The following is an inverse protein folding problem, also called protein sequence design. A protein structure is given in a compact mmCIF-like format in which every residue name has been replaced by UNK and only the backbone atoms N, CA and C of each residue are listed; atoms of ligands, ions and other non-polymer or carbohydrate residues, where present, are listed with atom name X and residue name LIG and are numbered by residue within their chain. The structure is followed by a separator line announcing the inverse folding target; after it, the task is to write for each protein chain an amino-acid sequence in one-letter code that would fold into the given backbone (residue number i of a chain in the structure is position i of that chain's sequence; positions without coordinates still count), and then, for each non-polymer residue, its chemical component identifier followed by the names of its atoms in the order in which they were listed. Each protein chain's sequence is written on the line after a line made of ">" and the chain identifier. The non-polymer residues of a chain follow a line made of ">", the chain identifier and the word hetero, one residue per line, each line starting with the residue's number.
data_IF_362727595087
#
_entry.id   IF_362727595087
#
_cell.length_a   1.000
_cell.length_b   1.000
_cell.length_c   1.000
_cell.angle_alpha   90.00
_cell.angle_beta   90.00
_cell.angle_gamma   90.00
#
_symmetry.space_group_name_H-M   'P 1'
#
loop_
_entity.id
_entity.type
_entity.pdbx_description
1 polymer ?
#
# COMPACT_ATOMS: atom_id res chain seq x y z
N UNK A 1 14.63 85.08 39.90
CA UNK A 1 14.89 85.39 40.68
C UNK A 1 15.05 84.13 42.02
N UNK A 2 15.92 83.60 42.05
CA UNK A 2 16.76 82.45 42.66
C UNK A 2 15.78 81.24 43.14
N UNK A 3 16.14 80.01 43.05
CA UNK A 3 17.67 79.74 43.50
C UNK A 3 17.66 77.76 43.11
N UNK A 4 18.70 77.45 42.51
CA UNK A 4 18.91 76.02 42.34
C UNK A 4 18.85 75.28 43.71
N UNK A 5 18.96 73.85 43.04
CA UNK A 5 19.72 72.75 43.89
C UNK A 5 19.48 71.17 42.77
N UNK A 6 21.28 70.82 42.75
CA UNK A 6 21.77 70.05 42.32
C UNK A 6 21.78 68.83 42.96
N UNK A 7 21.28 67.77 42.47
CA UNK A 7 22.52 66.46 42.55
C UNK A 7 22.75 65.44 41.40
N UNK A 8 24.01 65.03 41.18
CA UNK A 8 24.28 64.47 40.45
C UNK A 8 25.00 63.36 41.05
N UNK A 9 26.02 62.73 40.62
CA UNK A 9 25.82 61.22 39.86
C UNK A 9 25.87 59.76 40.63
N UNK A 10 25.54 58.81 40.16
CA UNK A 10 26.36 57.82 41.11
C UNK A 10 25.64 56.24 40.28
N UNK A 11 25.91 55.51 38.65
CA UNK A 11 26.28 54.69 38.62
C UNK A 11 25.38 53.28 39.18
N UNK A 12 24.55 52.43 37.88
CA UNK A 12 25.05 51.25 37.18
C UNK A 12 24.30 50.54 37.41
N UNK A 13 23.89 49.23 36.54
CA UNK A 13 23.09 47.87 36.67
C UNK A 13 21.59 47.72 36.65
N UNK A 14 21.11 47.39 35.64
CA UNK A 14 21.77 46.01 34.50
C UNK A 14 19.95 45.99 33.61
N UNK A 15 20.64 46.43 32.53
CA UNK A 15 19.37 45.28 31.15
C UNK A 15 18.17 45.55 31.50
N UNK A 16 17.67 45.53 30.48
CA UNK A 16 15.93 45.71 30.27
C UNK A 16 15.10 44.44 29.72
N UNK A 17 14.15 43.79 30.19
CA UNK A 17 13.27 42.44 29.84
C UNK A 17 12.67 42.92 28.47
N UNK A 18 13.68 42.12 27.39
CA UNK A 18 12.76 42.59 25.83
C UNK A 18 11.82 42.07 25.89
N UNK A 19 10.46 42.79 25.24
CA UNK A 19 9.49 42.83 24.63
C UNK A 19 9.52 42.44 23.47
N UNK A 20 10.15 40.99 23.00
CA UNK A 20 9.32 40.48 21.20
C UNK A 20 8.96 39.42 21.26
N UNK A 21 7.04 38.69 21.81
CA UNK A 21 7.25 37.93 21.91
C UNK A 21 5.20 37.84 21.28
N UNK A 22 4.65 38.77 20.08
CA UNK A 22 3.67 38.83 19.73
C UNK A 22 4.09 38.60 18.09
N UNK A 23 3.90 37.57 17.60
CA UNK A 23 3.10 36.84 16.32
C UNK A 23 3.28 35.30 15.72
N UNK A 24 1.80 35.13 15.50
CA UNK A 24 1.79 33.84 14.60
C UNK A 24 2.01 32.23 15.52
N UNK A 25 1.24 32.06 16.49
CA UNK A 25 1.16 30.11 16.70
C UNK A 25 1.13 30.20 14.78
N UNK A 26 2.01 29.30 14.80
CA UNK A 26 2.03 28.62 13.10
C UNK A 26 1.07 27.40 12.97
N UNK A 27 0.03 27.54 13.06
CA UNK A 27 -0.93 26.48 12.71
C UNK A 27 -0.17 25.62 11.62
N UNK A 28 0.15 24.68 11.68
CA UNK A 28 0.24 23.66 10.50
C UNK A 28 0.31 22.22 11.06
N UNK A 29 -1.18 22.03 11.20
CA UNK A 29 -1.69 20.46 11.77
C UNK A 29 -1.45 19.55 10.05
N UNK A 30 -0.71 18.96 10.04
CA UNK A 30 -0.14 17.89 8.81
C UNK A 30 -1.76 16.87 8.84
N UNK A 31 -2.67 17.17 8.38
CA UNK A 31 -4.01 16.70 8.00
C UNK A 31 -3.68 15.66 6.62
N UNK A 32 -2.51 14.12 7.39
CA UNK A 32 -2.23 14.02 6.35
C UNK A 32 -3.83 13.43 4.93
N UNK A 33 -4.17 14.13 4.25
CA UNK A 33 -5.16 13.96 3.44
C UNK A 33 -5.22 12.46 2.89
N UNK A 34 -5.51 11.50 3.42
CA UNK A 34 -5.36 9.93 2.78
C UNK A 34 -6.55 10.61 1.41
N UNK A 35 -5.95 11.04 0.09
CA UNK A 35 -7.51 10.91 -0.69
C UNK A 35 -7.52 9.71 -0.79
N UNK A 36 -8.58 9.25 -0.41
CA UNK A 36 -9.79 7.88 -0.59
C UNK A 36 -9.66 8.33 -2.36
N UNK A 37 -8.93 7.74 -3.14
CA UNK A 37 -9.26 8.07 -4.83
C UNK A 37 -10.64 7.70 -4.96
N UNK A 38 -11.53 9.04 -5.55
CA UNK A 38 -12.64 8.91 -6.01
C UNK A 38 -12.86 7.81 -7.37
N UNK A 39 -12.55 7.12 -7.40
CA UNK A 39 -12.61 5.95 -8.30
C UNK A 39 -13.55 5.12 -7.51
N UNK A 40 -14.74 4.61 -8.49
CA UNK A 40 -15.78 3.37 -8.11
C UNK A 40 -14.92 1.85 -7.89
N UNK A 41 -15.45 1.29 -6.44
CA UNK A 41 -14.61 0.64 -6.12
C UNK A 41 -14.92 -0.80 -6.70
N UNK A 42 -13.88 -1.76 -7.44
CA UNK A 42 -14.40 -2.93 -7.81
C UNK A 42 -14.38 -3.83 -6.61
N UNK A 43 -15.28 -4.83 -6.99
CA UNK A 43 -15.63 -5.87 -5.99
C UNK A 43 -14.70 -6.88 -6.36
N UNK A 44 -13.71 -7.33 -5.54
CA UNK A 44 -12.27 -8.52 -6.46
C UNK A 44 -12.86 -9.81 -5.28
N UNK A 45 -12.81 -10.88 -5.48
CA UNK A 45 -12.65 -11.98 -5.07
C UNK A 45 -11.88 -12.98 -5.38
N UNK A 46 -10.61 -13.09 -4.55
CA UNK A 46 -9.36 -13.59 -4.65
C UNK A 46 -9.24 -15.79 -4.04
N UNK A 47 -9.46 -16.53 -5.16
CA UNK A 47 -9.18 -17.71 -4.21
C UNK A 47 -8.34 -18.48 -4.83
N UNK A 48 -7.14 -18.68 -3.70
CA UNK A 48 -6.21 -19.86 -4.03
C UNK A 48 -6.24 -21.07 -4.38
N UNK A 49 -6.00 -22.09 -4.85
CA UNK A 49 -5.48 -23.71 -5.03
C UNK A 49 -4.59 -23.96 -4.43
N UNK A 50 -4.52 -24.79 -2.97
CA UNK A 50 -3.73 -25.44 -2.44
C UNK A 50 -2.65 -26.21 -3.58
N UNK A 51 -1.48 -26.06 -2.96
CA UNK A 51 -0.46 -26.80 -4.60
C UNK A 51 0.41 -27.51 -3.32
N UNK A 52 1.08 -28.79 -4.28
CA UNK A 52 2.19 -29.51 -3.66
C UNK A 52 3.55 -29.33 -4.33
N UNK A 53 4.46 -28.57 -3.67
CA UNK A 53 5.97 -28.26 -4.46
C UNK A 53 6.56 -29.71 -4.58
N UNK A 54 7.32 -30.15 -5.95
CA UNK A 54 8.29 -30.95 -5.53
C UNK A 54 9.50 -29.92 -4.96
N UNK A 55 10.65 -30.91 -4.42
CA UNK A 55 11.35 -30.06 -3.73
C UNK A 55 12.59 -29.49 -5.02
N UNK A 56 12.60 -28.19 -4.68
CA UNK A 56 13.27 -27.36 -5.30
C UNK A 56 12.28 -26.58 -6.87
N UNK A 57 10.98 -26.44 -6.27
CA UNK A 57 10.21 -26.57 -7.91
C UNK A 57 9.75 -24.83 -7.59
N UNK A 58 10.09 -24.54 -9.00
CA UNK A 58 9.52 -23.59 -8.99
C UNK A 58 8.35 -23.02 -10.70
N UNK A 59 7.61 -24.20 -10.18
CA UNK A 59 6.36 -24.52 -11.29
C UNK A 59 4.93 -23.20 -10.73
N UNK A 60 4.51 -23.04 -11.99
CA UNK A 60 3.25 -22.10 -11.64
C UNK A 60 2.31 -22.38 -10.47
N UNK A 61 1.85 -22.03 -9.68
CA UNK A 61 0.52 -21.67 -8.82
C UNK A 61 -0.69 -20.81 -9.15
N UNK A 62 -1.68 -20.96 -8.97
CA UNK A 62 -2.40 -20.25 -9.96
C UNK A 62 -3.73 -20.12 -8.59
N UNK A 63 -4.29 -18.59 -8.57
CA UNK A 63 -5.22 -17.90 -7.99
C UNK A 63 -6.27 -17.23 -8.96
N UNK A 64 -7.66 -17.97 -8.39
CA UNK A 64 -8.76 -17.06 -9.42
C UNK A 64 -8.69 -16.06 -8.35
N UNK A 65 -9.23 -15.20 -9.59
CA UNK A 65 -10.09 -13.87 -9.16
C UNK A 65 -11.33 -13.33 -10.04
N UNK A 66 -12.26 -13.24 -9.12
CA UNK A 66 -13.31 -12.75 -9.73
C UNK A 66 -13.60 -11.00 -9.53
N UNK A 67 -13.87 -10.06 -10.84
CA UNK A 67 -13.71 -8.53 -10.91
C UNK A 67 -15.22 -8.41 -11.11
N UNK A 68 -15.59 -7.73 -10.10
CA UNK A 68 -16.61 -6.75 -10.34
C UNK A 68 -17.01 -5.78 -10.04
N UNK A 69 -17.56 -4.60 -11.41
CA UNK A 69 -18.04 -3.12 -10.87
C UNK A 69 -19.71 -3.02 -10.60
N UNK A 70 -20.11 -2.17 -10.62
CA UNK A 70 -21.56 -1.78 -10.16
C UNK A 70 -22.22 -1.83 -11.58
N UNK A 71 -21.93 -1.89 -12.62
CA UNK A 71 -21.86 -2.03 -13.70
C UNK A 71 -22.09 -3.67 -14.38
N UNK A 72 -21.54 -4.60 -13.34
CA UNK A 72 -21.59 -6.02 -13.66
C UNK A 72 -20.63 -6.39 -13.49
N UNK A 73 -19.91 -7.38 -14.10
CA UNK A 73 -18.96 -8.13 -14.73
C UNK A 73 -17.69 -7.82 -15.32
N UNK A 74 -16.26 -7.40 -14.89
CA UNK A 74 -15.34 -7.17 -15.84
C UNK A 74 -15.00 -7.69 -16.56
N UNK A 75 -15.17 -7.78 -17.68
CA UNK A 75 -14.10 -8.16 -19.02
C UNK A 75 -12.85 -8.01 -19.32
N UNK A 76 -12.19 -8.45 -19.90
CA UNK A 76 -11.03 -7.85 -20.80
C UNK A 76 -9.74 -7.26 -20.08
N UNK A 77 -9.29 -7.73 -19.10
CA UNK A 77 -8.11 -7.35 -18.42
C UNK A 77 -7.14 -8.02 -18.50
N UNK A 78 -6.07 -7.69 -18.46
CA UNK A 78 -4.70 -8.44 -19.04
C UNK A 78 -4.34 -7.97 -17.79
N UNK A 79 -2.67 -8.90 -17.83
CA UNK A 79 -1.64 -8.92 -16.23
C UNK A 79 -1.37 -7.37 -16.24
N UNK A 80 -1.39 -6.39 -16.75
CA UNK A 80 -0.83 -4.93 -16.41
C UNK A 80 -2.43 -4.59 -15.66
N UNK A 81 -3.43 -5.19 -15.79
CA UNK A 81 -4.26 -4.64 -14.60
C UNK A 81 -4.31 -5.30 -13.39
N UNK A 82 -3.05 -6.02 -12.84
CA UNK A 82 -3.11 -6.96 -11.98
C UNK A 82 -2.16 -6.87 -10.89
N UNK A 83 -2.08 -6.23 -9.59
CA UNK A 83 -0.95 -6.78 -8.89
C UNK A 83 -1.18 -7.91 -7.61
N UNK A 84 0.08 -8.78 -7.54
CA UNK A 84 -0.17 -9.39 -6.33
C UNK A 84 1.35 -9.65 -5.74
N UNK A 85 0.72 -9.70 -4.73
CA UNK A 85 2.31 -9.47 -3.76
C UNK A 85 1.63 -10.18 -2.53
N UNK A 86 2.82 -11.03 -2.18
CA UNK A 86 2.54 -11.84 -0.66
C UNK A 86 3.10 -10.94 0.34
N UNK A 87 1.63 -11.13 1.45
CA UNK A 87 1.80 -10.62 2.53
C UNK A 87 2.25 -11.16 3.74
N UNK A 88 1.82 -12.54 3.36
CA UNK A 88 3.03 -13.81 4.13
C UNK A 88 3.53 -14.69 3.73
N UNK A 89 5.10 -14.51 3.78
CA UNK A 89 5.35 -16.38 3.35
C UNK A 89 6.30 -17.49 4.26
N UNK A 90 6.08 -18.57 3.71
CA UNK A 90 6.47 -19.50 4.30
C UNK A 90 8.37 -19.08 4.30
N UNK A 91 8.87 -19.80 5.28
CA UNK A 91 9.73 -19.87 6.87
C UNK A 91 10.93 -19.91 4.99
N UNK A 92 11.46 -18.87 5.13
CA UNK A 92 12.48 -19.14 3.54
C UNK A 92 11.97 -18.93 2.57
N UNK A 93 10.77 -18.66 1.63
CA UNK A 93 10.18 -18.65 1.05
C UNK A 93 10.54 -17.42 0.56
N UNK A 94 10.07 -16.83 -0.93
CA UNK A 94 10.27 -15.57 -1.69
C UNK A 94 8.77 -15.13 -2.11
N UNK A 95 8.95 -13.62 -2.28
CA UNK A 95 8.05 -12.69 -2.98
C UNK A 95 7.59 -13.47 -4.29
N UNK A 96 6.03 -13.22 -4.48
CA UNK A 96 5.68 -13.99 -5.80
C UNK A 96 5.75 -13.48 -6.93
N UNK A 97 5.94 -13.49 -8.16
CA UNK A 97 5.78 -12.43 -9.57
C UNK A 97 4.62 -13.45 -10.30
N UNK A 98 3.92 -12.39 -11.01
CA UNK A 98 2.75 -12.72 -11.76
C UNK A 98 3.67 -13.09 -13.59
N UNK A 99 3.10 -14.08 -13.87
CA UNK A 99 3.66 -14.04 -15.26
C UNK A 99 2.79 -13.91 -16.15
N UNK A 100 1.13 -13.95 -16.04
CA UNK A 100 0.17 -13.86 -16.58
C UNK A 100 -0.84 -13.97 -16.37
N UNK A 101 -2.15 -13.36 -16.54
CA UNK A 101 -3.87 -13.42 -16.29
C UNK A 101 -4.30 -13.91 -17.49
N UNK A 102 -4.51 -14.97 -17.24
CA UNK A 102 -5.64 -15.44 -18.41
C UNK A 102 -7.43 -15.91 -18.09
N UNK A 103 -8.12 -14.68 -18.86
CA UNK A 103 -9.72 -14.98 -19.01
C UNK A 103 -10.44 -16.49 -19.58
N UNK A 104 -11.20 -16.97 -19.40
CA UNK A 104 -11.94 -17.45 -20.07
C UNK A 104 -13.10 -16.91 -20.71
N UNK A 105 -12.94 -16.64 -22.53
CA UNK A 105 -13.83 -15.63 -22.99
C UNK A 105 -15.69 -16.65 -22.72
N UNK A 106 -15.73 -17.40 -21.99
CA UNK A 106 -16.87 -17.61 -21.97
C UNK A 106 -17.72 -17.23 -20.42
N UNK A 107 -16.67 -16.65 -19.31
CA UNK A 107 -16.56 -16.56 -18.26
C UNK A 107 -15.98 -15.12 -18.13
N UNK A 108 -16.77 -14.16 -18.48
CA UNK A 108 -16.13 -12.52 -17.99
C UNK A 108 -16.48 -12.20 -17.03
N UNK A 109 -15.29 -11.52 -16.48
CA UNK A 109 -15.13 -10.88 -15.13
C UNK A 109 -14.44 -12.31 -14.10
N UNK A 110 -14.25 -13.28 -14.77
CA UNK A 110 -12.77 -14.32 -13.95
C UNK A 110 -11.90 -14.67 -14.62
N UNK A 111 -10.76 -14.46 -14.01
CA UNK A 111 -9.34 -14.85 -14.50
C UNK A 111 -8.62 -15.81 -13.34
N UNK A 112 -7.66 -16.54 -14.21
CA UNK A 112 -6.51 -16.79 -13.52
C UNK A 112 -4.81 -16.18 -13.63
N UNK A 113 -4.65 -15.72 -12.44
CA UNK A 113 -3.46 -15.79 -12.01
C UNK A 113 -2.69 -16.42 -11.85
N UNK A 114 -1.22 -16.85 -13.14
CA UNK A 114 -0.15 -17.77 -12.70
C UNK A 114 1.09 -17.12 -12.26
N UNK A 115 1.41 -17.58 -11.00
CA UNK A 115 2.49 -17.03 -10.34
C UNK A 115 3.64 -18.00 -10.09
N UNK A 116 4.85 -17.40 -9.79
CA UNK A 116 6.09 -18.42 -9.90
C UNK A 116 6.71 -17.77 -8.65
N UNK A 117 7.93 -17.96 -7.95
CA UNK A 117 8.62 -17.46 -7.09
C UNK A 117 9.23 -16.00 -7.64
N UNK A 118 9.19 -14.89 -7.03
CA UNK A 118 9.89 -13.86 -7.49
C UNK A 118 11.12 -13.50 -8.10
N UNK A 119 11.97 -14.47 -7.47
CA UNK A 119 14.02 -14.29 -7.57
C UNK A 119 14.14 -14.97 -8.14
N UNK A 120 15.28 -15.10 -9.06
CA UNK A 120 16.21 -15.85 -9.81
C UNK A 120 16.41 -16.91 -8.49
N UNK A 121 16.38 -18.04 -9.33
CA UNK A 121 16.89 -19.20 -7.99
C UNK A 121 16.00 -19.47 -6.65
N UNK A 122 14.76 -18.86 -6.13
CA UNK A 122 14.24 -19.05 -5.52
C UNK A 122 13.10 -20.58 -5.98
N UNK A 123 12.58 -20.85 -4.99
CA UNK A 123 11.71 -22.04 -5.04
C UNK A 123 10.52 -21.68 -4.17
N UNK A 124 9.22 -22.35 -4.24
CA UNK A 124 8.35 -22.81 -3.66
C UNK A 124 8.60 -23.54 -2.07
N UNK A 125 8.55 -22.52 -1.25
CA UNK A 125 8.69 -23.43 0.40
C UNK A 125 7.13 -24.15 1.05
N UNK A 126 7.27 -24.96 1.47
CA UNK A 126 6.28 -25.58 2.01
C UNK A 126 6.01 -24.86 3.22
N UNK A 127 4.60 -24.46 3.75
CA UNK A 127 3.46 -23.15 4.42
C UNK A 127 2.66 -22.86 3.88
N UNK A 128 2.26 -21.76 4.76
CA UNK A 128 1.23 -21.20 4.61
C UNK A 128 1.70 -19.71 3.89
N UNK A 129 0.87 -19.14 2.43
CA UNK A 129 0.92 -18.03 1.75
C UNK A 129 0.17 -17.18 1.76
N UNK A 130 0.13 -15.98 2.24
CA UNK A 130 -0.91 -15.36 2.13
C UNK A 130 -0.81 -14.02 0.86
N UNK A 131 -1.48 -13.77 0.28
CA UNK A 131 -1.21 -13.30 -1.66
C UNK A 131 -2.65 -11.91 -0.85
N UNK A 132 -2.29 -10.37 -1.19
CA UNK A 132 -2.76 -9.96 -1.59
C UNK A 132 -2.75 -9.69 -3.33
N UNK A 133 -3.90 -9.33 -3.97
CA UNK A 133 -4.56 -9.35 -4.89
C UNK A 133 -5.30 -8.08 -5.37
N UNK A 134 -4.63 -6.84 -5.77
CA UNK A 134 -4.83 -5.61 -6.39
C UNK A 134 -5.20 -5.49 -7.88
N UNK A 135 -6.35 -5.73 -8.05
CA UNK A 135 -7.18 -4.87 -9.40
C UNK A 135 -7.28 -3.26 -9.28
N UNK A 136 -6.49 -3.18 -11.14
CA UNK A 136 -7.58 -1.42 -11.49
C UNK A 136 -7.32 -1.45 -12.77
N UNK A 137 -8.42 -0.68 -13.15
CA UNK A 137 -8.92 -0.10 -14.67
C UNK A 137 -9.31 1.14 -14.15
N UNK A 138 -8.76 2.20 -15.09
CA UNK A 138 -8.61 3.86 -14.95
C UNK A 138 -8.86 3.88 -13.77
N UNK A 139 -10.31 5.02 -13.21
CA UNK A 139 -10.16 5.34 -11.85
C UNK A 139 -11.13 4.17 -11.44
N UNK A 140 -10.77 2.99 -11.22
CA UNK A 140 -11.44 2.04 -10.26
C UNK A 140 -10.59 0.66 -10.03
N UNK A 141 -10.46 0.64 -8.73
CA UNK A 141 -9.50 -0.29 -8.11
C UNK A 141 -10.62 -1.20 -7.07
N UNK A 142 -9.91 -2.41 -6.71
CA UNK A 142 -10.13 -2.97 -5.56
C UNK A 142 -8.97 -4.13 -5.22
N UNK A 143 -9.35 -4.50 -4.21
CA UNK A 143 -8.07 -5.72 -3.81
C UNK A 143 -8.79 -6.93 -3.07
N UNK A 144 -8.24 -7.94 -2.96
CA UNK A 144 -8.40 -9.23 -2.08
C UNK A 144 -7.31 -10.04 -1.75
N UNK A 145 -7.57 -10.46 -0.44
CA UNK A 145 -6.98 -11.79 0.06
C UNK A 145 -7.27 -12.85 -0.28
N UNK A 146 -6.38 -13.71 -0.46
CA UNK A 146 -5.93 -15.33 -0.38
C UNK A 146 -5.14 -15.75 -0.14
N UNK A 147 -5.06 -17.00 0.45
CA UNK A 147 -4.68 -17.93 1.09
C UNK A 147 -4.01 -19.14 0.74
N UNK A 148 -2.69 -19.34 0.71
CA UNK A 148 -3.09 -20.66 -0.14
C UNK A 148 -1.74 -21.16 0.93
N UNK A 149 -1.59 -23.01 0.66
CA UNK A 149 -0.76 -23.78 1.91
C UNK A 149 -0.07 -24.53 0.72
N UNK A 150 1.14 -24.59 1.06
CA UNK A 150 1.76 -25.55 -0.33
C UNK A 150 2.70 -26.51 0.67
N UNK A 151 2.34 -27.80 0.47
CA UNK A 151 2.58 -28.67 0.77
C UNK A 151 3.44 -29.66 0.24
#
# INVERSE_FOLDING_TARGET
>A
MMTNFVQKPGSTFLVAFLFVGITLSFMIGQALVSQAQSGSSLLVNAVATPFTAATNNADRVFVYVTVQSSAGLVGGLTGANFVVFAEQLAVGGCLVSLVQSRQDESRPGVYRLDLVPGAPNCTWQHGTYVLSVSVKIGSQSGASLASMTIN
#
